data_IF_987083671463
#
_entry.id   IF_987083671463
#
_cell.length_a   1.000
_cell.length_b   1.000
_cell.length_c   1.000
_cell.angle_alpha   90.00
_cell.angle_beta   90.00
_cell.angle_gamma   90.00
#
_symmetry.space_group_name_H-M   'P 1'
#
loop_
_entity.id
_entity.type
_entity.pdbx_description
1 polymer ?
#
# COMPACT_ATOMS: atom_id res chain seq x y z
N UNK A 1 21.98 13.90 -6.57
CA UNK A 1 21.83 14.86 -7.96
C UNK A 1 19.95 15.09 -7.73
N UNK A 2 19.64 16.65 -8.26
CA UNK A 2 18.47 17.11 -7.24
C UNK A 2 17.21 16.32 -7.91
N UNK A 3 16.31 16.20 -7.11
CA UNK A 3 15.00 15.90 -7.09
C UNK A 3 14.20 16.93 -7.23
N UNK A 4 13.97 17.40 -8.80
CA UNK A 4 13.19 17.95 -9.29
C UNK A 4 11.71 17.65 -9.55
N UNK A 5 10.75 17.45 -8.61
CA UNK A 5 9.54 16.78 -8.81
C UNK A 5 8.63 17.65 -9.12
N UNK A 6 9.01 19.10 -9.41
CA UNK A 6 8.07 20.20 -9.51
C UNK A 6 8.71 21.42 -10.19
N UNK A 7 8.33 22.00 -11.52
CA UNK A 7 8.96 22.88 -11.92
C UNK A 7 7.96 23.85 -12.77
N UNK A 8 8.65 25.38 -12.71
CA UNK A 8 7.77 26.43 -13.49
C UNK A 8 8.27 26.50 -15.51
N UNK A 9 8.04 25.96 -16.31
CA UNK A 9 7.63 25.76 -17.50
C UNK A 9 6.95 26.71 -18.24
N UNK A 10 7.09 28.33 -18.99
CA UNK A 10 6.79 29.04 -19.53
C UNK A 10 5.42 29.54 -18.57
N UNK A 11 5.52 29.83 -17.57
CA UNK A 11 4.64 30.27 -16.67
C UNK A 11 3.82 29.47 -16.08
N UNK A 12 3.83 28.37 -16.42
CA UNK A 12 2.81 27.00 -16.06
C UNK A 12 3.66 26.17 -15.06
N UNK A 13 2.80 25.48 -14.37
CA UNK A 13 3.28 24.39 -13.23
C UNK A 13 3.33 23.03 -13.88
N UNK A 14 4.68 22.54 -13.68
CA UNK A 14 5.22 21.07 -14.48
C UNK A 14 5.37 20.25 -13.07
N UNK A 15 4.83 19.00 -13.02
CA UNK A 15 5.39 18.25 -12.13
C UNK A 15 6.25 16.71 -13.13
N UNK A 16 7.45 16.21 -12.70
CA UNK A 16 7.57 15.52 -12.91
C UNK A 16 6.80 13.87 -12.18
N UNK A 17 7.26 12.45 -13.03
CA UNK A 17 6.22 11.13 -12.26
C UNK A 17 6.42 11.18 -10.95
N UNK A 18 7.89 11.33 -10.20
CA UNK A 18 7.76 11.73 -8.59
C UNK A 18 6.83 13.01 -8.40
N UNK A 19 6.64 14.17 -8.97
CA UNK A 19 5.63 14.89 -8.23
C UNK A 19 4.30 14.70 -8.41
N UNK A 20 3.88 14.15 -9.72
CA UNK A 20 2.85 13.60 -9.60
C UNK A 20 2.45 12.32 -8.55
N UNK A 21 3.16 12.05 -8.10
CA UNK A 21 3.12 10.82 -6.95
C UNK A 21 3.22 11.56 -5.38
N UNK A 22 4.03 12.80 -5.26
CA UNK A 22 3.54 12.98 -4.13
C UNK A 22 2.27 14.30 -4.28
N UNK A 23 1.94 14.88 -5.03
CA UNK A 23 0.81 15.97 -5.18
C UNK A 23 -0.53 15.03 -4.97
N UNK A 24 -0.73 14.02 -6.05
CA UNK A 24 -1.87 12.92 -5.68
C UNK A 24 -2.38 11.95 -5.10
N UNK A 25 -0.65 12.18 -4.17
CA UNK A 25 -0.68 10.92 -2.38
C UNK A 25 -0.68 9.81 -3.31
N UNK A 26 -0.15 8.87 -4.35
CA UNK A 26 -0.30 7.72 -5.25
C UNK A 26 1.49 7.19 -5.26
N UNK A 27 1.22 5.77 -5.00
CA UNK A 27 2.78 5.44 -5.01
C UNK A 27 3.50 5.14 -6.91
N UNK A 28 4.72 6.05 -6.79
CA UNK A 28 4.90 5.97 -7.93
C UNK A 28 4.84 5.01 -8.60
N UNK A 29 4.73 3.67 -8.54
CA UNK A 29 4.31 2.60 -9.76
C UNK A 29 3.26 2.70 -9.59
N UNK A 30 2.12 2.95 -8.91
CA UNK A 30 1.08 3.52 -9.58
C UNK A 30 0.63 4.64 -10.47
N UNK A 31 1.56 5.64 -10.71
CA UNK A 31 1.89 6.60 -11.38
C UNK A 31 2.97 6.23 -12.69
N UNK A 32 3.60 5.31 -12.73
CA UNK A 32 3.92 4.61 -14.11
C UNK A 32 3.05 3.58 -14.48
N UNK A 33 2.10 2.92 -13.57
CA UNK A 33 0.94 2.03 -14.16
C UNK A 33 -0.22 2.73 -15.25
N UNK A 34 -0.65 4.03 -14.47
CA UNK A 34 -1.21 5.36 -14.93
C UNK A 34 -1.09 5.70 -16.59
N UNK A 35 0.33 6.10 -16.17
CA UNK A 35 1.38 6.57 -17.43
C UNK A 35 1.23 5.72 -18.59
N UNK A 36 1.67 4.51 -18.17
CA UNK A 36 1.89 2.83 -19.30
C UNK A 36 0.53 2.83 -20.08
N UNK A 37 -0.74 2.59 -19.40
CA UNK A 37 -2.16 2.55 -19.66
C UNK A 37 -2.37 3.61 -19.84
N UNK A 38 -2.00 4.78 -20.41
CA UNK A 38 -2.59 6.17 -20.42
C UNK A 38 -4.54 6.15 -21.18
N UNK A 39 -4.27 5.41 -22.15
CA UNK A 39 -5.59 5.38 -23.12
C UNK A 39 -6.41 4.88 -22.36
N UNK A 40 -6.20 3.50 -21.13
CA UNK A 40 -7.72 3.28 -20.74
C UNK A 40 -7.62 3.72 -19.28
N UNK A 41 -6.85 4.63 -18.81
CA UNK A 41 -6.72 5.49 -17.44
C UNK A 41 -7.30 6.84 -17.66
N UNK A 42 -7.40 7.40 -18.82
CA UNK A 42 -7.48 9.09 -18.92
C UNK A 42 -5.94 9.70 -18.43
N UNK A 43 -4.90 9.29 -18.49
CA UNK A 43 -3.75 9.57 -18.09
C UNK A 43 -3.16 10.69 -18.93
N UNK A 44 -2.78 12.12 -18.29
CA UNK A 44 -2.35 13.13 -19.21
C UNK A 44 -0.94 12.56 -20.14
N UNK A 45 -1.09 13.33 -21.02
CA UNK A 45 -0.20 13.44 -22.15
C UNK A 45 1.05 14.69 -21.27
N UNK A 46 1.74 13.92 -21.49
CA UNK A 46 3.17 14.48 -20.75
C UNK A 46 4.04 15.14 -21.58
N UNK A 47 4.72 15.61 -21.75
CA UNK A 47 6.11 16.74 -22.43
C UNK A 47 7.14 16.24 -22.61
N UNK A 48 8.18 16.63 -23.44
CA UNK A 48 9.50 15.91 -22.95
C UNK A 48 10.22 17.44 -22.62
N UNK A 49 10.69 17.72 -21.98
CA UNK A 49 12.29 18.59 -21.10
C UNK A 49 13.12 18.68 -20.64
N UNK A 50 14.14 18.88 -20.67
CA UNK A 50 15.55 18.76 -20.56
C UNK A 50 16.07 17.59 -19.82
N UNK A 51 15.33 16.14 -20.74
CA UNK A 51 15.79 14.59 -20.56
C UNK A 51 14.91 13.61 -19.97
N UNK A 52 13.85 14.79 -19.53
CA UNK A 52 12.75 14.15 -18.20
C UNK A 52 11.09 14.38 -18.97
N UNK A 53 10.43 13.33 -18.44
CA UNK A 53 8.76 13.69 -18.99
C UNK A 53 8.14 14.44 -17.81
N UNK A 54 7.70 15.75 -17.79
CA UNK A 54 6.45 16.41 -17.32
C UNK A 54 5.37 16.42 -17.90
N UNK A 55 4.89 16.87 -17.03
CA UNK A 55 2.84 17.00 -17.13
C UNK A 55 2.06 18.35 -16.52
N UNK A 56 1.49 18.74 -16.80
CA UNK A 56 1.09 19.78 -16.42
C UNK A 56 0.85 19.83 -14.92
N UNK A 57 -0.20 20.83 -13.75
CA UNK A 57 -0.46 20.34 -12.72
C UNK A 57 -1.70 20.36 -12.80
N UNK A 58 -2.24 21.07 -13.74
CA UNK A 58 -3.78 21.15 -14.07
C UNK A 58 -4.33 20.49 -14.68
N UNK A 59 -3.98 19.44 -15.76
CA UNK A 59 -4.13 18.46 -16.22
C UNK A 59 -4.06 17.08 -15.12
N UNK A 60 -3.09 17.03 -14.28
CA UNK A 60 -3.11 15.79 -13.40
C UNK A 60 -4.33 16.24 -12.33
N UNK A 61 -4.36 17.73 -12.05
CA UNK A 61 -5.62 17.60 -10.81
C UNK A 61 -6.79 17.47 -11.53
N UNK A 62 -7.08 17.69 -12.91
CA UNK A 62 -8.29 17.37 -13.53
C UNK A 62 -8.16 15.89 -13.80
N UNK A 63 -7.66 15.08 -13.83
CA UNK A 63 -7.37 13.47 -14.24
C UNK A 63 -8.18 13.14 -12.81
N UNK A 64 -6.87 13.30 -11.40
CA UNK A 64 -6.72 13.27 -10.71
C UNK A 64 -8.42 13.15 -9.69
N UNK A 65 -9.21 14.13 -9.92
CA UNK A 65 -10.57 14.27 -9.62
C UNK A 65 -11.35 13.19 -10.28
N UNK A 66 -11.19 13.57 -11.72
CA UNK A 66 -12.64 12.89 -12.27
C UNK A 66 -11.83 10.92 -12.41
N UNK A 67 -10.91 10.60 -11.61
CA UNK A 67 -10.17 9.29 -11.50
C UNK A 67 -10.75 9.17 -10.13
N UNK A 68 -10.24 9.61 -9.31
CA UNK A 68 -11.30 9.78 -7.98
C UNK A 68 -12.51 9.51 -7.91
N UNK A 69 -13.45 10.23 -8.63
CA UNK A 69 -14.93 10.00 -8.65
C UNK A 69 -15.25 9.16 -9.68
N UNK A 70 -14.79 8.57 -10.64
CA UNK A 70 -15.08 7.65 -11.15
C UNK A 70 -14.63 6.04 -10.71
N UNK A 71 -13.74 6.06 -9.62
CA UNK A 71 -13.57 4.91 -8.57
C UNK A 71 -14.51 5.03 -7.34
N UNK A 72 -14.79 5.95 -7.25
CA UNK A 72 -15.91 6.50 -5.80
C UNK A 72 -17.58 5.60 -6.52
N UNK A 73 -17.53 5.79 -7.89
CA UNK A 73 -19.10 5.39 -8.53
C UNK A 73 -19.20 3.74 -8.39
N UNK A 74 -17.71 3.44 -9.04
CA UNK A 74 -17.93 1.82 -9.02
C UNK A 74 -17.67 1.65 -7.82
N UNK A 75 -17.04 2.13 -6.33
CA UNK A 75 -16.95 1.00 -5.07
C UNK A 75 -18.26 1.34 -4.69
N UNK A 76 -18.86 2.22 -5.24
CA UNK A 76 -19.94 3.03 -3.83
C UNK A 76 -21.78 2.34 -4.70
N UNK A 77 -21.85 1.39 -4.66
CA UNK A 77 -23.32 0.90 -4.77
C UNK A 77 -24.69 1.38 -3.36
N UNK A 78 -24.46 2.59 -3.43
CA UNK A 78 -25.23 3.08 -2.06
C UNK A 78 -26.83 3.65 -2.96
N UNK A 79 -27.76 3.10 -1.94
CA UNK A 79 -28.73 3.13 -1.99
C UNK A 79 -29.60 4.84 -1.85
N UNK A 80 -28.94 5.76 -2.61
CA UNK A 80 -30.10 7.17 -3.01
C UNK A 80 -31.17 7.02 -2.36
N UNK A 81 -32.40 6.43 -2.13
CA UNK A 81 -33.70 6.65 -2.34
C UNK A 81 -34.19 6.95 -0.70
N UNK A 82 -35.21 7.79 -0.95
CA UNK A 82 -35.75 7.86 1.14
C UNK A 82 -35.43 10.08 1.28
N UNK A 83 -36.37 10.29 1.84
CA UNK A 83 -36.14 11.65 2.72
C UNK A 83 -34.46 11.64 3.49
N UNK A 84 -33.64 12.80 2.75
CA UNK A 84 -32.66 12.92 3.06
C UNK A 84 -32.52 13.54 5.01
N UNK A 85 -33.74 13.99 5.17
CA UNK A 85 -34.28 13.85 6.75
C UNK A 85 -34.65 12.81 7.55
N UNK A 86 -34.76 11.74 6.77
CA UNK A 86 -35.20 10.63 7.30
C UNK A 86 -33.99 10.20 8.44
N UNK A 87 -34.67 9.92 9.71
CA UNK A 87 -33.51 9.54 10.61
C UNK A 87 -33.87 7.91 10.86
N UNK A 88 -32.52 7.06 10.69
CA UNK A 88 -32.66 5.64 10.29
C UNK A 88 -31.95 5.23 11.22
N UNK A 89 -31.41 3.82 11.78
CA UNK A 89 -30.90 2.80 12.61
C UNK A 89 -29.77 2.55 11.86
N UNK A 90 -28.65 1.49 12.65
CA UNK A 90 -27.78 0.99 12.27
C UNK A 90 -28.08 -0.20 10.99
N UNK A 91 -29.13 -0.58 11.13
CA UNK A 91 -29.61 -2.02 10.13
C UNK A 91 -29.97 -1.45 8.82
N UNK A 92 -30.41 -0.02 8.86
CA UNK A 92 -31.00 1.01 7.62
C UNK A 92 -30.02 1.27 6.91
N UNK A 93 -28.91 1.73 7.83
CA UNK A 93 -27.79 2.53 7.30
C UNK A 93 -26.83 1.20 6.51
N UNK A 94 -26.87 0.42 6.90
CA UNK A 94 -25.97 -0.92 6.48
C UNK A 94 -26.30 -0.97 5.18
N UNK A 95 -27.56 -1.28 5.06
CA UNK A 95 -28.36 -1.59 3.52
C UNK A 95 -28.65 -0.01 2.78
N UNK A 96 -28.20 0.92 2.92
CA UNK A 96 -27.73 1.80 2.44
C UNK A 96 -26.22 1.98 1.92
N UNK A 97 -25.35 1.64 2.78
CA UNK A 97 -24.02 1.54 2.19
C UNK A 97 -23.76 0.28 2.16
N UNK A 98 -24.55 -1.21 1.00
CA UNK A 98 -24.20 -2.20 0.93
C UNK A 98 -23.74 -3.16 1.59
N UNK A 99 -23.73 -3.10 2.59
CA UNK A 99 -23.18 -3.49 3.87
C UNK A 99 -24.35 -4.90 3.69
N UNK A 100 -23.37 -6.58 4.29
CA UNK A 100 -24.31 -7.70 5.06
C UNK A 100 -25.23 -7.48 5.99
N UNK A 101 -24.79 -6.66 6.81
CA UNK A 101 -24.54 -6.54 8.45
C UNK A 101 -24.77 -5.24 9.13
N UNK A 102 -25.25 -4.51 10.23
CA UNK A 102 -25.15 -3.48 10.58
C UNK A 102 -23.43 -3.70 11.40
N UNK A 103 -22.66 -4.49 11.44
CA UNK A 103 -21.75 -4.67 12.31
C UNK A 103 -20.82 -4.62 12.05
N UNK A 104 -20.92 -4.62 10.42
CA UNK A 104 -19.84 -3.79 9.47
C UNK A 104 -19.95 -2.85 8.84
N UNK A 105 -20.30 -1.72 9.48
CA UNK A 105 -20.57 -0.36 9.45
C UNK A 105 -19.32 0.53 10.06
N UNK A 106 -18.60 1.56 9.28
CA UNK A 106 -17.42 2.02 9.52
C UNK A 106 -17.30 2.62 10.74
N UNK A 107 -16.49 2.62 11.56
CA UNK A 107 -16.06 3.81 12.57
C UNK A 107 -16.18 5.18 12.53
N UNK A 108 -16.10 5.44 11.03
CA UNK A 108 -16.35 6.94 10.57
C UNK A 108 -17.68 6.95 10.84
N UNK A 109 -18.97 6.36 10.50
CA UNK A 109 -20.17 6.51 10.97
C UNK A 109 -20.56 6.48 12.34
N UNK A 110 -20.09 5.05 13.36
CA UNK A 110 -20.23 4.89 14.46
C UNK A 110 -19.99 6.02 15.51
N UNK A 111 -19.08 6.50 15.32
CA UNK A 111 -18.66 7.41 16.38
C UNK A 111 -19.43 9.05 16.51
N UNK A 112 -20.04 9.20 14.99
CA UNK A 112 -20.88 10.18 14.96
C UNK A 112 -22.30 9.93 14.59
N UNK A 113 -22.98 9.60 15.51
CA UNK A 113 -24.73 9.50 15.24
C UNK A 113 -24.81 11.33 15.37
N UNK A 114 -25.91 11.42 14.69
CA UNK A 114 -27.07 12.36 14.68
C UNK A 114 -27.84 12.35 15.76
N UNK A 115 -28.38 11.24 16.26
CA UNK A 115 -29.06 11.03 17.47
C UNK A 115 -28.81 9.66 18.01
N UNK A 116 -28.66 10.24 19.61
CA UNK A 116 -28.41 9.11 20.58
C UNK A 116 -29.65 8.35 21.59
N UNK A 117 -30.10 7.11 21.48
CA UNK A 117 -31.53 6.68 22.40
C UNK A 117 -30.98 5.79 23.21
N UNK A 118 -31.44 5.98 24.49
CA UNK A 118 -31.26 4.93 25.58
C UNK A 118 -32.42 4.06 25.16
N UNK A 119 -32.46 2.89 24.91
CA UNK A 119 -33.28 1.81 25.43
C UNK A 119 -33.75 1.37 26.86
N UNK A 120 -34.97 0.92 27.37
CA UNK A 120 -35.15 0.39 28.20
C UNK A 120 -34.40 -0.80 28.42
N UNK A 121 -33.31 -1.23 27.90
CA UNK A 121 -32.34 -2.89 28.58
C UNK A 121 -31.41 -1.90 29.12
N UNK A 122 -31.20 -0.76 28.75
CA UNK A 122 -29.60 -0.18 29.05
C UNK A 122 -28.83 0.14 27.85
N UNK A 123 -29.30 -0.16 26.76
CA UNK A 123 -28.80 -0.15 25.52
C UNK A 123 -28.86 0.98 24.76
N UNK A 124 -27.73 1.70 24.18
CA UNK A 124 -28.03 2.74 23.15
C UNK A 124 -28.15 2.67 21.84
N UNK A 125 -29.15 2.51 21.51
CA UNK A 125 -29.38 3.05 20.21
C UNK A 125 -28.89 4.18 18.67
N UNK A 126 -27.82 4.29 18.40
CA UNK A 126 -27.47 5.14 17.56
C UNK A 126 -28.58 5.34 16.21
N UNK A 127 -28.45 6.24 15.67
CA UNK A 127 -29.35 7.04 14.75
C UNK A 127 -28.36 8.08 13.84
N UNK A 128 -29.15 8.39 12.58
CA UNK A 128 -28.68 8.96 11.42
C UNK A 128 -29.20 9.74 10.68
N UNK A 129 -29.21 10.41 9.92
CA UNK A 129 -30.05 11.25 8.80
C UNK A 129 -29.21 10.10 7.25
N UNK A 130 -30.44 10.43 6.48
CA UNK A 130 -29.78 9.54 5.63
C UNK A 130 -28.35 10.43 4.28
N UNK A 131 -28.88 11.23 4.79
CA UNK A 131 -27.89 12.51 4.29
C UNK A 131 -26.46 12.17 4.61
N UNK A 132 -26.27 11.70 6.43
CA UNK A 132 -24.93 11.98 6.84
C UNK A 132 -24.54 10.50 6.57
N UNK A 133 -25.57 9.71 6.13
CA UNK A 133 -24.93 8.17 5.67
C UNK A 133 -24.47 8.11 4.50
N UNK A 134 -25.20 9.32 3.47
CA UNK A 134 -24.79 9.40 2.58
C UNK A 134 -23.39 10.30 2.15
N UNK A 135 -22.87 11.04 2.85
CA UNK A 135 -21.92 11.72 2.89
C UNK A 135 -20.93 11.09 3.59
N UNK A 136 -21.07 9.96 4.69
CA UNK A 136 -20.15 9.01 5.18
C UNK A 136 -19.84 8.23 3.93
N UNK A 137 -20.50 8.11 2.88
CA UNK A 137 -20.19 6.99 1.63
C UNK A 137 -19.29 7.54 0.52
N UNK A 138 -19.66 9.29 0.76
CA UNK A 138 -19.31 10.16 -0.70
C UNK A 138 -17.94 10.23 -0.36
N UNK A 139 -17.57 10.45 0.84
CA UNK A 139 -16.53 10.40 2.00
C UNK A 139 -15.34 9.49 1.52
N UNK A 140 -15.68 8.01 0.73
CA UNK A 140 -15.34 7.01 0.73
C UNK A 140 -14.16 7.24 -0.32
N UNK A 141 -12.81 6.97 0.24
CA UNK A 141 -11.45 7.36 -0.67
C UNK A 141 -11.15 6.05 -1.14
N UNK A 142 -11.60 4.69 -0.79
CA UNK A 142 -11.50 3.62 -1.64
C UNK A 142 -12.49 2.52 -0.84
N UNK A 143 -11.94 1.04 -1.05
CA UNK A 143 -12.60 -0.04 -1.03
C UNK A 143 -12.22 0.09 0.92
N UNK A 144 -13.11 0.15 1.78
CA UNK A 144 -12.48 0.05 3.03
C UNK A 144 -12.86 -1.68 2.75
N UNK A 145 -11.51 -1.95 3.10
CA UNK A 145 -11.74 -3.50 2.50
C UNK A 145 -11.93 -4.11 4.38
N UNK A 146 -13.08 -4.56 4.18
CA UNK A 146 -13.30 -5.34 5.01
C UNK A 146 -12.61 -6.85 5.53
N UNK A 147 -11.82 -6.95 4.52
CA UNK A 147 -11.14 -7.72 4.89
C UNK A 147 -9.32 -6.89 6.06
N UNK A 148 -8.79 -8.11 6.73
CA UNK A 148 -8.21 -7.54 7.32
C UNK A 148 -6.98 -6.42 6.74
N UNK A 149 -6.77 -5.51 8.22
CA UNK A 149 -6.25 -4.11 8.16
C UNK A 149 -4.62 -4.61 6.90
N UNK A 150 -4.33 -4.06 5.68
CA UNK A 150 -3.17 -4.46 5.09
C UNK A 150 -1.83 -4.31 6.62
N UNK A 151 -1.45 -5.69 6.45
CA UNK A 151 -0.21 -5.46 7.34
C UNK A 151 0.44 -4.42 7.38
N UNK A 152 1.23 -4.11 8.10
CA UNK A 152 1.59 -2.77 8.72
C UNK A 152 3.00 -3.70 8.25
N UNK A 153 3.73 -3.17 7.08
CA UNK A 153 5.03 -4.57 6.44
C UNK A 153 5.92 -3.40 7.47
N UNK A 154 5.91 -4.01 8.96
CA UNK A 154 7.11 -4.22 9.91
C UNK A 154 8.26 -4.52 9.42
N UNK A 155 9.19 -3.65 10.03
CA UNK A 155 10.29 -4.43 9.84
C UNK A 155 10.88 -6.09 9.66
N UNK A 156 10.65 -6.47 8.39
CA UNK A 156 10.54 -8.26 8.02
C UNK A 156 11.54 -8.55 9.32
N UNK A 157 10.31 -9.41 10.24
CA UNK A 157 11.19 -10.05 11.33
C UNK A 157 12.41 -10.86 10.81
N UNK A 158 13.63 -10.60 10.82
CA UNK A 158 14.87 -11.35 10.74
C UNK A 158 14.85 -13.04 10.20
N UNK A 159 15.03 -13.53 8.96
CA UNK A 159 14.65 -14.73 8.46
C UNK A 159 15.08 -15.40 10.28
N UNK A 160 14.69 -17.00 10.45
CA UNK A 160 14.80 -17.55 11.53
C UNK A 160 16.07 -17.72 11.77
N UNK A 161 17.40 -18.21 10.71
CA UNK A 161 18.23 -18.30 10.52
C UNK A 161 19.59 -17.23 10.90
N UNK A 162 19.02 -16.07 11.09
CA UNK A 162 19.81 -14.62 10.41
C UNK A 162 21.42 -14.93 11.64
N UNK A 163 21.20 -15.55 12.88
CA UNK A 163 21.87 -15.70 13.88
C UNK A 163 22.72 -17.03 13.79
N UNK A 164 22.26 -17.85 12.73
CA UNK A 164 22.60 -19.23 12.52
C UNK A 164 24.11 -19.81 11.69
N UNK A 165 24.92 -19.82 12.57
CA UNK A 165 26.64 -20.24 11.78
C UNK A 165 26.24 -20.89 10.45
N UNK A 166 25.18 -22.11 10.17
CA UNK A 166 25.21 -22.88 9.24
C UNK A 166 24.46 -22.17 8.12
N UNK A 167 23.82 -20.77 7.93
CA UNK A 167 24.09 -19.86 6.86
C UNK A 167 25.29 -19.49 6.33
N UNK A 168 25.96 -19.38 7.15
CA UNK A 168 27.49 -18.93 6.38
C UNK A 168 27.97 -19.92 5.32
N UNK A 169 27.82 -21.45 6.19
CA UNK A 169 28.08 -22.27 5.15
C UNK A 169 27.21 -22.53 3.90
N UNK A 170 26.21 -22.09 3.63
CA UNK A 170 25.23 -21.89 2.61
C UNK A 170 25.33 -20.84 1.92
N UNK A 171 26.30 -19.41 2.28
CA UNK A 171 26.37 -18.40 1.53
C UNK A 171 27.97 -18.75 0.40
N UNK A 172 28.71 -19.50 1.33
CA UNK A 172 30.04 -19.98 0.74
C UNK A 172 29.69 -21.09 -0.71
N UNK A 173 29.00 -22.33 0.07
CA UNK A 173 28.34 -22.97 -1.21
C UNK A 173 27.63 -22.19 -2.29
N UNK A 174 26.73 -21.34 -2.35
CA UNK A 174 26.36 -20.58 -3.77
C UNK A 174 27.43 -19.78 -4.49
N UNK A 175 28.48 -18.95 -3.56
CA UNK A 175 29.33 -18.61 -3.71
C UNK A 175 30.53 -19.65 -4.64
N UNK A 176 31.14 -20.46 -4.18
CA UNK A 176 31.64 -21.78 -4.64
C UNK A 176 30.76 -22.03 -6.04
N UNK A 177 29.59 -22.04 -6.11
CA UNK A 177 28.51 -22.69 -7.25
C UNK A 177 28.74 -21.70 -8.36
N UNK A 178 28.94 -20.15 -8.23
CA UNK A 178 28.63 -19.42 -9.13
C UNK A 178 29.84 -18.99 -9.58
N UNK A 179 31.18 -19.12 -8.87
CA UNK A 179 32.41 -18.80 -9.20
C UNK A 179 33.32 -20.49 -10.16
N UNK A 180 32.10 -21.62 -9.84
CA UNK A 180 32.53 -22.51 -11.11
C UNK A 180 31.76 -22.65 -11.84
N UNK A 181 30.26 -21.65 -12.15
CA UNK A 181 29.45 -21.78 -13.05
C UNK A 181 28.55 -23.20 -13.29
N UNK A 182 28.62 -23.61 -11.87
CA UNK A 182 27.58 -24.40 -11.54
C UNK A 182 26.26 -24.47 -11.16
N UNK A 183 25.30 -25.37 -11.89
CA UNK A 183 23.58 -24.70 -12.02
C UNK A 183 23.51 -25.07 -10.17
N UNK A 184 22.63 -24.51 -9.71
CA UNK A 184 21.98 -24.75 -8.58
C UNK A 184 21.14 -26.14 -8.15
N UNK A 185 21.56 -26.96 -9.11
CA UNK A 185 20.85 -28.00 -8.69
C UNK A 185 21.48 -28.66 -8.13
N UNK A 186 21.07 -29.76 -6.84
CA UNK A 186 21.56 -30.46 -5.91
C UNK A 186 21.89 -30.19 -4.89
N UNK A 187 22.31 -28.64 -4.71
CA UNK A 187 23.04 -28.11 -3.39
C UNK A 187 22.18 -28.54 -2.34
N UNK A 188 21.04 -28.55 -2.16
CA UNK A 188 20.35 -28.66 -0.58
C UNK A 188 20.74 -30.04 -0.35
N UNK A 189 20.80 -30.93 -1.40
CA UNK A 189 21.27 -32.23 -0.59
C UNK A 189 22.89 -32.25 -0.31
N UNK A 190 23.37 -31.23 -1.63
CA UNK A 190 25.03 -31.37 -0.22
C UNK A 190 25.41 -30.37 0.66
N UNK A 191 24.15 -29.82 1.05
CA UNK A 191 24.68 -28.77 2.06
C UNK A 191 24.01 -29.66 3.59
N UNK A 192 23.19 -30.45 2.93
CA UNK A 192 22.79 -31.06 4.40
C UNK A 192 24.28 -32.43 4.42
N UNK A 193 24.34 -33.15 3.55
CA UNK A 193 25.76 -33.85 3.93
C UNK A 193 26.61 -33.19 4.80
N UNK A 194 26.86 -31.90 4.41
CA UNK A 194 27.93 -31.24 4.91
C UNK A 194 27.54 -30.84 6.30
N UNK A 195 26.67 -30.91 6.91
CA UNK A 195 26.63 -29.91 8.05
C UNK A 195 25.55 -31.16 8.61
N UNK A 196 25.35 -32.10 8.36
CA UNK A 196 24.29 -33.36 8.90
C UNK A 196 23.31 -32.68 9.35
N UNK A 197 22.25 -32.37 8.04
CA UNK A 197 20.97 -31.93 8.66
C UNK A 197 19.87 -32.41 7.51
N UNK A 198 18.86 -32.12 8.06
CA UNK A 198 17.58 -32.32 6.97
C UNK A 198 17.85 -32.24 5.44
N UNK A 199 17.40 -32.85 4.56
CA UNK A 199 17.27 -31.77 2.86
C UNK A 199 16.79 -30.51 3.55
N UNK A 200 15.20 -30.81 3.93
CA UNK A 200 14.37 -29.81 4.33
C UNK A 200 15.09 -28.78 4.68
N UNK A 201 15.99 -28.77 5.79
CA UNK A 201 16.40 -27.38 6.32
C UNK A 201 17.84 -26.79 5.63
N UNK A 202 18.64 -27.60 5.00
CA UNK A 202 19.44 -27.18 3.74
C UNK A 202 19.05 -26.37 3.10
N UNK A 203 17.33 -26.89 2.25
CA UNK A 203 16.71 -26.12 1.13
C UNK A 203 16.48 -24.42 1.94
N UNK A 204 16.15 -24.63 3.21
CA UNK A 204 15.68 -23.31 3.95
C UNK A 204 17.34 -22.36 3.85
N UNK A 205 17.87 -22.89 4.57
CA UNK A 205 19.22 -22.11 4.72
C UNK A 205 19.72 -21.61 3.45
N UNK A 206 19.64 -22.50 2.28
CA UNK A 206 20.21 -21.82 1.01
C UNK A 206 19.08 -20.73 0.04
N UNK A 207 17.55 -20.84 0.75
CA UNK A 207 16.99 -19.73 0.65
C UNK A 207 17.12 -18.69 1.77
N UNK A 208 17.52 -18.68 2.74
CA UNK A 208 17.66 -17.47 3.85
C UNK A 208 18.73 -16.75 3.24
N UNK A 209 20.18 -17.68 2.52
CA UNK A 209 21.08 -17.55 2.32
C UNK A 209 20.42 -15.96 0.45
N UNK A 210 20.28 -16.63 -0.58
CA UNK A 210 19.84 -16.12 -1.53
C UNK A 210 19.13 -14.55 -1.07
N UNK A 211 18.14 -14.92 -0.46
CA UNK A 211 17.23 -13.21 0.36
C UNK A 211 18.31 -12.57 0.47
N UNK A 212 19.50 -12.66 1.59
CA UNK A 212 20.56 -11.52 1.65
C UNK A 212 21.52 -11.25 0.80
N UNK A 213 21.51 -12.44 -0.10
CA UNK A 213 22.73 -12.12 -1.79
C UNK A 213 21.82 -11.23 -2.41
N UNK A 214 20.51 -10.93 -2.67
CA UNK A 214 19.68 -10.16 -3.17
C UNK A 214 19.66 -8.82 -2.59
N UNK A 215 19.93 -8.56 -1.40
CA UNK A 215 19.34 -7.51 -0.76
C UNK A 215 20.91 -7.65 0.68
N UNK A 216 21.95 -6.60 0.05
CA UNK A 216 23.21 -6.69 1.14
C UNK A 216 22.56 -5.52 2.48
N UNK A 217 22.71 -6.49 3.41
CA UNK A 217 21.86 -5.29 4.36
C UNK A 217 23.02 -4.51 4.41
N UNK A 218 23.30 -3.43 3.90
CA UNK A 218 24.23 -2.14 4.91
C UNK A 218 24.45 -2.38 6.30
N UNK A 219 25.05 -3.01 6.97
CA UNK A 219 25.48 -2.86 7.72
C UNK A 219 25.81 -1.22 8.54
N UNK A 220 24.89 -0.59 8.94
CA UNK A 220 25.12 0.60 9.45
C UNK A 220 25.99 0.26 10.93
N UNK A 221 27.25 0.03 10.60
CA UNK A 221 27.92 0.29 11.83
C UNK A 221 28.59 1.97 11.77
N UNK A 222 28.05 2.78 12.00
CA UNK A 222 28.28 4.37 12.90
C UNK A 222 28.60 3.95 14.01
N UNK A 223 29.72 4.51 14.18
CA UNK A 223 30.46 4.86 15.14
C UNK A 223 29.85 6.20 16.16
N UNK A 224 29.60 6.62 16.97
CA UNK A 224 28.83 7.58 17.78
C UNK A 224 30.69 8.53 18.10
N UNK A 225 30.18 9.60 16.88
CA UNK A 225 31.13 10.45 16.96
C UNK A 225 30.83 11.28 18.40
N UNK A 226 32.01 11.33 19.71
CA UNK A 226 31.88 11.60 20.66
C UNK A 226 31.68 13.57 20.23
N UNK A 227 30.61 13.95 20.85
CA UNK A 227 30.32 15.66 21.02
C UNK A 227 31.64 15.78 22.11
N UNK A 228 32.42 16.29 21.86
CA UNK A 228 33.50 17.42 23.36
C UNK A 228 32.77 18.69 22.67
N UNK A 229 32.75 19.66 23.62
CA UNK A 229 32.91 20.78 23.98
C UNK A 229 33.92 21.86 23.28
#
# INVERSE_FOLDING_TARGET
MGDMARRVIGGQTALDRAGVAAHTGAAYSTVNHWHRHRARFGFPEGFHHDGRDWFWLDDIETFHTEHQAAKRAELTKVDRRGNPDDLIGSGTAAKILGYRSYRNLPDTLLNHPDRTTKLPDGRTRRLWFRRTVWAVADARTGRQSTGRTPGTTGARKPHRYADDPRLQAAIALLGEATAAGRTNHGLGNELARRLDVTPRTAQRLLAGARALADHPVTTYDEEPAAYRY
#
